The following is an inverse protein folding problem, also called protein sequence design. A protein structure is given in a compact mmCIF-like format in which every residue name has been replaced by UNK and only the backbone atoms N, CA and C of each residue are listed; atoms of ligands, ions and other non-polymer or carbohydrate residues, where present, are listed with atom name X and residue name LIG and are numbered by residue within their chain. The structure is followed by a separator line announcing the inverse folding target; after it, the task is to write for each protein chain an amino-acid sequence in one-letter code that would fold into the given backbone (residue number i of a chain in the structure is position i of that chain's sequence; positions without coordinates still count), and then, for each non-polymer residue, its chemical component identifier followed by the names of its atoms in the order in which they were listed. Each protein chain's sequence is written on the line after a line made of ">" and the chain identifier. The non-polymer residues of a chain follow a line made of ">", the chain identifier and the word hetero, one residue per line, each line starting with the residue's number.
data_IF_299925917810
#
_entry.id   IF_299925917810
#
_cell.length_a   1.000
_cell.length_b   1.000
_cell.length_c   1.000
_cell.angle_alpha   90.00
_cell.angle_beta   90.00
_cell.angle_gamma   90.00
#
_symmetry.space_group_name_H-M   'P 1'
#
loop_
_entity.id
_entity.type
_entity.pdbx_description
1 polymer ?
#
# COMPACT_ATOMS: atom_id res chain seq x y z
N UNK A 1 21.84 5.95 12.14
CA UNK A 1 21.32 5.85 10.60
C UNK A 1 21.23 4.23 10.45
N UNK A 2 22.49 3.31 10.76
CA UNK A 2 22.37 1.59 10.01
C UNK A 2 20.59 1.09 10.87
N UNK A 3 20.25 1.10 11.97
CA UNK A 3 18.79 0.67 12.56
C UNK A 3 18.02 0.91 11.39
N UNK A 4 18.01 2.34 11.15
CA UNK A 4 16.97 2.75 10.44
C UNK A 4 16.67 2.62 8.64
N UNK A 5 17.88 2.18 8.28
CA UNK A 5 18.15 1.47 7.14
C UNK A 5 17.43 -0.05 6.99
N UNK A 6 17.88 -0.83 8.17
CA UNK A 6 17.69 -1.96 7.96
C UNK A 6 16.11 -2.47 8.32
N UNK A 7 15.08 -1.21 9.28
CA UNK A 7 14.14 -1.30 9.27
C UNK A 7 13.03 -0.81 8.23
N UNK A 8 13.78 0.05 7.34
CA UNK A 8 12.99 0.10 5.72
C UNK A 8 13.72 -0.78 4.35
N UNK A 9 14.90 -1.54 5.38
CA UNK A 9 14.82 -2.82 4.14
C UNK A 9 13.93 -3.49 4.82
N UNK A 10 14.04 -4.01 5.43
CA UNK A 10 12.72 -4.93 6.34
C UNK A 10 11.24 -4.59 5.93
N UNK A 11 11.02 -3.93 6.02
CA UNK A 11 9.50 -3.05 5.83
C UNK A 11 9.23 -2.83 4.10
N UNK A 12 10.25 -2.60 3.50
CA UNK A 12 9.87 -2.49 2.00
C UNK A 12 10.13 -3.86 1.33
N UNK A 13 10.69 -4.46 1.95
CA UNK A 13 11.42 -5.55 1.10
C UNK A 13 10.64 -6.77 1.67
N UNK A 14 10.45 -7.11 2.84
CA UNK A 14 9.80 -8.50 3.18
C UNK A 14 8.30 -7.98 3.76
N UNK A 15 7.81 -6.56 4.00
CA UNK A 15 6.05 -6.69 4.89
C UNK A 15 5.64 -5.86 2.99
N UNK A 16 5.96 -5.31 2.20
CA UNK A 16 5.82 -5.05 0.75
C UNK A 16 5.89 -6.22 -0.29
N UNK A 17 7.54 -5.78 -0.49
CA UNK A 17 8.28 -6.50 -1.74
C UNK A 17 7.72 -8.00 -1.76
N UNK A 18 7.82 -8.81 -0.94
CA UNK A 18 7.47 -10.59 -0.69
C UNK A 18 6.22 -10.28 -1.39
N UNK A 19 4.92 -10.16 -0.62
CA UNK A 19 3.73 -9.97 -1.03
C UNK A 19 3.23 -9.61 -3.13
N UNK A 20 4.07 -8.58 -3.15
CA UNK A 20 3.65 -8.16 -4.51
C UNK A 20 4.77 -9.23 -5.41
N UNK A 21 5.97 -9.82 -5.34
CA UNK A 21 6.92 -11.05 -5.78
C UNK A 21 5.91 -12.32 -6.21
N UNK A 22 5.54 -12.63 -4.82
CA UNK A 22 4.70 -13.81 -4.93
C UNK A 22 3.15 -13.34 -5.59
N UNK A 23 2.68 -12.38 -5.94
CA UNK A 23 1.40 -12.21 -6.72
C UNK A 23 1.85 -12.15 -8.10
N UNK A 24 2.96 -11.46 -8.30
CA UNK A 24 3.24 -11.13 -9.66
C UNK A 24 3.71 -12.50 -10.44
N UNK A 25 4.77 -13.79 -9.47
CA UNK A 25 4.91 -14.65 -9.84
C UNK A 25 3.68 -15.87 -10.40
N UNK A 26 2.72 -15.40 -9.39
CA UNK A 26 1.35 -16.17 -9.63
C UNK A 26 0.58 -15.53 -10.88
N UNK A 27 0.79 -14.72 -11.09
CA UNK A 27 0.05 -13.98 -12.47
C UNK A 27 1.03 -14.21 -13.49
N UNK A 28 2.31 -14.52 -13.69
CA UNK A 28 3.17 -14.80 -14.82
C UNK A 28 3.09 -16.28 -14.93
N UNK A 29 3.15 -17.11 -13.85
CA UNK A 29 2.31 -18.36 -14.08
C UNK A 29 0.72 -19.01 -14.60
N UNK A 30 0.13 -17.68 -15.17
CA UNK A 30 -1.36 -17.89 -15.09
C UNK A 30 -1.55 -18.21 -17.18
N UNK A 31 -2.05 -19.42 -16.93
CA UNK A 31 -2.91 -19.38 -18.48
C UNK A 31 -3.76 -19.27 -18.51
N UNK A 32 -4.22 -19.01 -20.25
CA UNK A 32 -5.53 -19.14 -20.60
C UNK A 32 -6.49 -19.76 -19.78
N UNK A 33 -7.77 -19.70 -19.58
CA UNK A 33 -8.99 -20.67 -19.02
C UNK A 33 -9.53 -21.72 -20.26
N UNK A 34 -8.85 -21.18 -21.40
CA UNK A 34 -9.64 -22.16 -22.23
C UNK A 34 -8.31 -22.68 -23.36
N UNK A 35 -8.45 -23.67 -23.96
CA UNK A 35 -7.85 -24.35 -25.00
C UNK A 35 -8.29 -24.64 -26.18
N UNK A 36 -7.17 -23.96 -27.28
CA UNK A 36 -7.94 -24.36 -28.72
C UNK A 36 -7.66 -25.56 -28.96
N UNK A 37 -8.38 -26.38 -30.05
CA UNK A 37 -8.18 -27.50 -30.79
C UNK A 37 -6.78 -27.26 -31.86
N UNK A 38 -5.14 -26.96 -32.02
CA UNK A 38 -4.07 -26.53 -32.53
C UNK A 38 -4.89 -27.23 -33.97
N UNK A 39 -5.08 -28.45 -34.16
CA UNK A 39 -5.00 -29.18 -35.73
C UNK A 39 -6.60 -28.76 -36.24
N UNK A 40 -7.69 -28.16 -35.51
CA UNK A 40 -8.81 -27.67 -35.99
C UNK A 40 -8.37 -26.14 -36.74
N UNK A 41 -7.73 -25.48 -35.88
CA UNK A 41 -6.96 -24.44 -36.76
C UNK A 41 -6.18 -24.11 -37.51
N UNK A 42 -5.92 -25.27 -38.24
CA UNK A 42 -5.15 -25.82 -39.47
C UNK A 42 -5.22 -24.52 -40.46
N UNK A 43 -4.41 -23.84 -41.17
CA UNK A 43 -4.69 -23.47 -42.35
C UNK A 43 -4.30 -23.58 -43.54
N UNK A 44 -5.01 -23.75 -44.95
CA UNK A 44 -4.26 -23.34 -46.44
C UNK A 44 -5.10 -22.60 -47.11
N UNK A 45 -4.25 -22.28 -48.07
CA UNK A 45 -4.91 -20.50 -48.74
C UNK A 45 -5.16 -19.84 -48.35
N UNK A 46 -4.94 -19.00 -46.78
CA UNK A 46 -5.33 -18.27 -46.14
C UNK A 46 -6.52 -17.96 -45.37
N UNK A 47 -7.21 -20.13 -45.53
CA UNK A 47 -8.47 -20.27 -44.57
C UNK A 47 -8.09 -21.38 -44.00
N UNK A 48 -9.22 -21.17 -42.72
CA UNK A 48 -9.04 -22.60 -41.72
C UNK A 48 -9.82 -23.67 -42.83
N UNK A 49 -8.69 -24.84 -42.97
CA UNK A 49 -9.01 -26.08 -43.31
C UNK A 49 -10.26 -27.19 -43.19
N UNK A 50 -10.53 -27.04 -41.86
CA UNK A 50 -12.13 -27.36 -40.98
C UNK A 50 -12.67 -25.78 -40.43
N UNK A 51 -13.31 -25.53 -40.57
CA UNK A 51 -14.09 -24.41 -40.29
C UNK A 51 -15.21 -25.01 -39.28
N UNK A 52 -15.84 -26.18 -39.68
CA UNK A 52 -16.64 -26.86 -38.92
C UNK A 52 -16.39 -27.57 -37.57
N UNK A 53 -15.02 -27.80 -37.47
CA UNK A 53 -14.52 -27.82 -36.25
C UNK A 53 -14.09 -26.79 -35.32
N UNK A 54 -13.73 -25.93 -35.85
CA UNK A 54 -13.57 -24.31 -34.85
C UNK A 54 -15.38 -24.04 -34.38
N UNK A 55 -16.30 -23.90 -35.76
CA UNK A 55 -17.56 -23.27 -35.37
C UNK A 55 -18.35 -23.94 -34.83
N UNK A 56 -18.40 -25.56 -35.46
CA UNK A 56 -19.33 -25.95 -35.24
C UNK A 56 -20.52 -26.19 -36.55
N UNK A 57 -21.60 -27.04 -36.50
CA UNK A 57 -22.30 -27.23 -37.70
C UNK A 57 -23.68 -26.62 -37.40
N UNK A 58 -24.15 -26.06 -36.16
CA UNK A 58 -24.99 -25.53 -35.69
C UNK A 58 -25.38 -23.74 -36.28
N UNK A 59 -24.15 -23.47 -37.07
CA UNK A 59 -23.98 -22.44 -37.76
C UNK A 59 -25.50 -21.70 -38.69
N UNK A 60 -25.70 -20.85 -38.52
CA UNK A 60 -26.88 -20.36 -39.25
C UNK A 60 -27.12 -20.08 -40.71
N UNK A 61 -25.38 -19.74 -41.28
CA UNK A 61 -25.01 -20.12 -42.36
C UNK A 61 -23.64 -20.60 -42.41
N UNK A 62 -22.90 -21.33 -43.44
CA UNK A 62 -21.14 -21.25 -43.37
C UNK A 62 -20.74 -20.19 -43.21
N UNK A 63 -19.86 -20.48 -42.03
CA UNK A 63 -18.69 -19.29 -42.01
C UNK A 63 -17.79 -18.89 -42.78
N UNK A 64 -17.64 -17.28 -43.12
CA UNK A 64 -17.10 -16.38 -44.31
C UNK A 64 -15.76 -16.12 -44.01
N UNK A 65 -15.43 -15.68 -44.53
CA UNK A 65 -13.93 -15.24 -44.57
C UNK A 65 -14.00 -13.89 -44.04
N UNK A 66 -13.01 -13.64 -43.17
CA UNK A 66 -13.33 -12.32 -42.08
C UNK A 66 -11.98 -11.73 -42.56
N UNK A 67 -10.67 -12.23 -43.23
CA UNK A 67 -9.73 -10.99 -43.43
C UNK A 67 -9.13 -9.72 -43.41
N UNK A 68 -10.65 -9.32 -44.43
CA UNK A 68 -11.01 -8.13 -44.87
C UNK A 68 -11.19 -7.34 -43.56
N UNK A 69 -11.56 -7.55 -42.60
CA UNK A 69 -11.62 -6.92 -40.50
C UNK A 69 -10.19 -7.28 -40.27
N UNK A 70 -9.04 -8.23 -40.73
CA UNK A 70 -7.97 -8.90 -40.13
C UNK A 70 -6.86 -8.62 -41.14
N UNK A 71 -6.22 -7.56 -41.58
CA UNK A 71 -5.17 -7.27 -42.61
C UNK A 71 -4.04 -8.11 -42.21
N UNK A 72 -3.44 -8.57 -41.12
CA UNK A 72 -2.34 -9.45 -40.10
C UNK A 72 -2.72 -10.41 -40.08
N UNK A 73 -4.02 -11.22 -40.37
CA UNK A 73 -4.13 -12.50 -39.76
C UNK A 73 -3.87 -13.51 -41.41
N UNK A 74 -3.22 -14.17 -40.55
CA UNK A 74 -3.04 -15.86 -42.15
C UNK A 74 -4.21 -16.55 -42.35
N UNK A 75 -5.34 -16.42 -41.62
CA UNK A 75 -6.63 -16.77 -41.44
C UNK A 75 -7.57 -16.39 -40.67
N UNK A 76 -8.83 -15.69 -40.82
CA UNK A 76 -9.96 -15.02 -40.46
C UNK A 76 -11.31 -15.85 -40.94
N UNK A 77 -12.63 -16.25 -40.04
CA UNK A 77 -13.40 -16.50 -40.46
C UNK A 77 -14.50 -15.98 -39.32
N UNK A 78 -15.50 -15.40 -40.19
CA UNK A 78 -16.97 -15.50 -39.16
C UNK A 78 -17.95 -16.19 -38.96
N UNK A 79 -19.03 -16.88 -38.02
CA UNK A 79 -20.16 -17.20 -38.13
C UNK A 79 -21.16 -16.74 -37.37
N UNK A 80 -22.06 -16.89 -37.69
CA UNK A 80 -23.41 -15.92 -37.17
C UNK A 80 -24.39 -17.73 -36.47
N UNK A 81 -25.46 -17.34 -35.59
CA UNK A 81 -25.94 -18.80 -35.22
C UNK A 81 -27.02 -18.47 -34.98
N UNK A 82 -28.24 -19.15 -34.89
CA UNK A 82 -29.43 -18.99 -35.14
C UNK A 82 -29.80 -18.06 -33.90
N UNK A 83 -29.60 -18.08 -32.83
CA UNK A 83 -29.51 -17.40 -31.12
C UNK A 83 -29.08 -15.72 -31.90
N UNK A 84 -28.68 -15.28 -32.87
CA UNK A 84 -27.96 -13.91 -32.81
C UNK A 84 -26.59 -13.43 -32.32
N UNK A 85 -25.81 -14.78 -32.09
CA UNK A 85 -24.78 -14.79 -31.71
C UNK A 85 -23.75 -15.00 -32.59
N UNK A 86 -22.69 -14.15 -32.27
CA UNK A 86 -21.85 -14.08 -33.96
C UNK A 86 -20.45 -14.42 -33.28
N UNK A 87 -19.45 -15.32 -33.74
CA UNK A 87 -17.96 -15.68 -33.44
C UNK A 87 -17.17 -15.19 -34.30
N UNK A 88 -16.29 -14.88 -34.31
CA UNK A 88 -15.11 -14.34 -35.10
C UNK A 88 -13.93 -15.28 -34.34
N UNK A 89 -13.10 -15.69 -35.24
CA UNK A 89 -11.80 -16.22 -35.23
C UNK A 89 -11.00 -15.68 -35.99
N UNK A 90 -9.38 -15.50 -35.77
CA UNK A 90 -8.33 -14.89 -36.60
C UNK A 90 -7.18 -15.73 -35.70
N UNK A 91 -6.50 -16.58 -36.83
CA UNK A 91 -4.92 -16.66 -36.52
C UNK A 91 -3.83 -15.68 -37.03
N UNK A 92 -3.13 -15.27 -36.63
CA UNK A 92 -2.05 -14.42 -36.54
C UNK A 92 -0.97 -15.34 -37.10
N UNK A 93 0.07 -15.02 -37.42
CA UNK A 93 1.42 -15.80 -37.71
C UNK A 93 1.88 -15.90 -36.79
N UNK A 94 2.40 -15.26 -35.56
CA UNK A 94 2.91 -15.31 -34.15
C UNK A 94 1.84 -14.19 -32.96
N UNK A 95 1.94 -14.86 -31.75
CA UNK A 95 1.29 -14.19 -30.75
C UNK A 95 1.19 -13.14 -30.20
N UNK A 96 2.60 -11.93 -30.66
CA UNK A 96 2.53 -11.09 -30.76
C UNK A 96 1.75 -10.03 -32.17
N UNK A 97 1.73 -10.60 -33.17
CA UNK A 97 0.64 -10.01 -34.37
C UNK A 97 -0.69 -10.21 -33.94
N UNK A 98 -1.08 -11.71 -33.69
CA UNK A 98 -2.60 -12.11 -33.03
C UNK A 98 -2.87 -11.32 -32.05
N UNK A 99 -1.72 -10.64 -31.15
CA UNK A 99 -2.40 -10.02 -29.91
C UNK A 99 -2.47 -8.72 -30.61
N UNK A 100 -2.10 -7.75 -31.70
CA UNK A 100 -2.13 -6.62 -32.30
C UNK A 100 -3.62 -6.50 -33.20
N UNK A 101 -4.17 -7.50 -33.43
CA UNK A 101 -4.88 -8.62 -34.27
C UNK A 101 -6.33 -7.80 -33.14
N UNK A 102 -5.93 -8.19 -32.00
CA UNK A 102 -7.38 -8.57 -31.33
C UNK A 102 -7.31 -6.82 -30.69
N UNK A 103 -6.67 -6.29 -30.52
CA UNK A 103 -6.18 -4.93 -29.74
C UNK A 103 -6.83 -4.37 -30.95
N UNK A 104 -6.51 -4.08 -31.90
CA UNK A 104 -7.04 -3.46 -33.32
C UNK A 104 -8.82 -3.73 -33.38
N UNK A 105 -9.40 -4.67 -33.63
CA UNK A 105 -10.65 -5.40 -33.13
C UNK A 105 -11.44 -4.57 -32.62
N UNK A 106 -11.21 -4.84 -31.08
CA UNK A 106 -11.28 -4.37 -29.88
C UNK A 106 -11.57 -2.68 -29.63
N UNK A 107 -10.89 -1.98 -30.29
CA UNK A 107 -10.49 -0.84 -30.46
C UNK A 107 -11.92 -0.14 -30.80
N UNK A 108 -11.90 -1.04 -32.33
CA UNK A 108 -13.19 -0.81 -33.71
C UNK A 108 -14.59 -0.92 -33.25
N UNK A 109 -14.56 -1.58 -31.84
CA UNK A 109 -15.87 -2.10 -31.03
C UNK A 109 -16.33 -1.36 -29.71
N UNK A 110 -15.68 -1.23 -29.07
CA UNK A 110 -16.23 -1.20 -27.63
C UNK A 110 -16.38 0.57 -27.23
N UNK A 111 -17.51 0.04 -26.71
CA UNK A 111 -17.69 1.42 -26.07
C UNK A 111 -17.62 1.27 -24.21
N UNK A 112 -16.73 1.80 -23.60
CA UNK A 112 -16.59 1.98 -22.40
C UNK A 112 -16.34 0.94 -21.17
N UNK A 113 -16.88 0.39 -20.18
CA UNK A 113 -16.07 -0.57 -19.21
C UNK A 113 -16.14 -1.90 -19.73
N UNK A 114 -14.82 -1.86 -19.50
CA UNK A 114 -14.36 -3.11 -19.31
C UNK A 114 -14.32 -4.22 -19.04
N UNK A 115 -14.22 -5.47 -18.39
CA UNK A 115 -14.41 -6.65 -17.37
C UNK A 115 -13.33 -7.50 -17.51
N UNK A 116 -11.77 -7.43 -17.17
CA UNK A 116 -10.31 -8.00 -17.77
C UNK A 116 -10.93 -9.40 -16.78
N UNK A 117 -10.64 -10.93 -17.41
CA UNK A 117 -10.67 -12.08 -16.51
C UNK A 117 -9.62 -12.53 -17.41
N UNK A 118 -9.04 -13.92 -16.65
CA UNK A 118 -7.66 -15.19 -16.94
C UNK A 118 -8.44 -15.76 -18.62
N UNK A 119 -9.85 -15.55 -18.40
CA UNK A 119 -10.57 -16.07 -19.54
C UNK A 119 -10.75 -15.16 -20.94
N UNK A 120 -10.11 -13.70 -20.98
CA UNK A 120 -10.39 -12.98 -21.84
C UNK A 120 -11.17 -11.19 -21.43
N UNK A 121 -11.49 -10.73 -21.89
CA UNK A 121 -12.03 -9.61 -21.79
C UNK A 121 -13.38 -9.23 -22.27
N UNK A 122 -14.16 -9.26 -21.50
CA UNK A 122 -15.76 -8.97 -21.94
C UNK A 122 -15.61 -7.54 -22.00
N UNK A 123 -16.64 -6.89 -22.61
CA UNK A 123 -17.24 -5.79 -23.25
C UNK A 123 -18.63 -5.26 -23.32
N UNK A 124 -19.13 -3.83 -23.35
CA UNK A 124 -20.06 -3.61 -24.22
C UNK A 124 -20.08 -2.86 -25.73
N UNK A 125 -20.19 -3.78 -26.93
CA UNK A 125 -20.31 -2.55 -28.60
C UNK A 125 -21.14 -1.53 -28.01
N UNK A 126 -20.55 -0.90 -29.21
CA UNK A 126 -20.62 0.36 -29.66
C UNK A 126 -22.46 -0.05 -29.92
N UNK A 127 -22.61 -0.66 -30.64
CA UNK A 127 -24.16 -1.41 -30.91
C UNK A 127 -25.20 -1.66 -30.18
N UNK A 128 -24.74 -2.03 -28.74
CA UNK A 128 -24.96 -1.90 -27.37
C UNK A 128 -25.24 -3.97 -27.18
N UNK A 129 -24.70 -4.78 -28.09
CA UNK A 129 -23.84 -6.31 -27.95
C UNK A 129 -23.06 -6.23 -27.00
N UNK A 130 -23.10 -7.42 -26.07
CA UNK A 130 -22.05 -8.01 -25.23
C UNK A 130 -21.32 -9.00 -25.80
N UNK A 131 -20.28 -7.96 -25.78
CA UNK A 131 -18.89 -9.20 -26.62
C UNK A 131 -17.88 -9.95 -25.67
N UNK A 132 -17.16 -10.69 -25.62
CA UNK A 132 -16.31 -11.92 -25.15
C UNK A 132 -15.02 -11.41 -25.98
N UNK A 133 -13.87 -11.28 -25.99
CA UNK A 133 -12.55 -11.61 -26.81
C UNK A 133 -11.11 -11.64 -26.03
N UNK A 134 -10.97 -12.88 -26.45
CA UNK A 134 -10.10 -13.70 -26.35
C UNK A 134 -8.56 -14.02 -26.95
N UNK A 135 -7.74 -14.69 -26.09
CA UNK A 135 -5.74 -14.27 -26.92
C UNK A 135 -5.28 -16.15 -26.61
N UNK A 136 -4.87 -16.70 -27.50
CA UNK A 136 -4.68 -17.74 -27.02
C UNK A 136 -3.48 -18.24 -28.11
N UNK A 137 -1.73 -17.74 -28.26
CA UNK A 137 -1.11 -17.74 -28.77
C UNK A 137 -1.43 -17.35 -30.28
N UNK A 138 -1.17 -17.70 -31.04
CA UNK A 138 -1.69 -16.68 -32.52
C UNK A 138 -3.47 -17.38 -32.87
N UNK A 139 -4.37 -17.19 -31.89
CA UNK A 139 -5.18 -17.21 -32.21
C UNK A 139 -6.17 -16.29 -31.18
N UNK A 140 -6.76 -15.28 -32.07
CA UNK A 140 -7.81 -14.49 -31.78
C UNK A 140 -9.08 -14.93 -31.50
N UNK A 141 -10.08 -14.89 -30.81
CA UNK A 141 -11.40 -15.20 -30.51
C UNK A 141 -12.13 -13.62 -30.31
N UNK A 142 -13.59 -13.72 -30.92
CA UNK A 142 -14.37 -12.68 -29.96
C UNK A 142 -15.71 -13.54 -30.35
N UNK A 143 -16.74 -13.39 -29.49
CA UNK A 143 -17.86 -13.88 -29.14
C UNK A 143 -19.08 -12.79 -28.75
N UNK A 144 -19.66 -11.96 -29.89
CA UNK A 144 -20.97 -11.25 -29.28
C UNK A 144 -22.03 -11.79 -29.05
N UNK A 145 -22.92 -11.45 -28.67
CA UNK A 145 -24.65 -11.71 -28.27
C UNK A 145 -25.32 -10.70 -27.85
N UNK A 146 -26.54 -10.45 -28.52
CA UNK A 146 -27.61 -9.81 -27.88
C UNK A 146 -27.47 -9.77 -26.32
N UNK A 147 -27.55 -10.37 -25.58
CA UNK A 147 -27.38 -10.48 -23.94
C UNK A 147 -25.56 -11.32 -23.31
N UNK A 148 -25.84 -11.31 -22.40
CA UNK A 148 -24.74 -11.60 -21.70
C UNK A 148 -25.03 -13.32 -21.54
N UNK A 149 -25.68 -13.72 -21.35
CA UNK A 149 -26.15 -15.18 -21.20
C UNK A 149 -26.41 -15.95 -22.77
N UNK A 150 -26.48 -15.40 -23.71
CA UNK A 150 -26.57 -15.99 -24.93
C UNK A 150 -24.92 -16.20 -25.23
N UNK A 151 -24.23 -14.79 -25.30
CA UNK A 151 -22.63 -14.62 -25.63
C UNK A 151 -21.92 -15.95 -24.57
N UNK A 152 -22.47 -15.65 -23.15
CA UNK A 152 -21.69 -16.84 -22.50
C UNK A 152 -22.13 -18.16 -22.76
N UNK A 153 -23.43 -18.88 -23.09
CA UNK A 153 -23.35 -20.10 -23.56
C UNK A 153 -23.01 -20.41 -24.93
N UNK A 154 -22.89 -19.29 -25.98
CA UNK A 154 -22.30 -19.63 -27.08
C UNK A 154 -20.47 -20.16 -26.96
N UNK A 155 -20.13 -19.42 -26.30
CA UNK A 155 -18.90 -19.52 -26.02
C UNK A 155 -18.98 -20.95 -25.32
N UNK A 156 -19.70 -21.02 -24.78
CA UNK A 156 -19.18 -22.04 -23.69
C UNK A 156 -19.43 -23.89 -24.50
N UNK A 157 -20.02 -23.31 -25.65
CA UNK A 157 -20.71 -24.41 -26.98
C UNK A 157 -19.52 -24.03 -27.74
N UNK A 158 -18.59 -23.56 -28.21
CA UNK A 158 -18.05 -23.91 -29.38
C UNK A 158 -16.61 -24.64 -29.36
N UNK A 159 -17.17 -26.12 -30.35
CA UNK A 159 -16.25 -27.22 -30.48
C UNK A 159 -15.12 -27.16 -30.34
N UNK A 160 -14.38 -26.33 -30.63
CA UNK A 160 -12.88 -26.19 -31.01
C UNK A 160 -12.37 -25.13 -29.47
N UNK A 161 -12.79 -25.10 -28.72
CA UNK A 161 -13.13 -24.34 -27.59
C UNK A 161 -13.31 -25.54 -26.31
N UNK A 162 -12.13 -26.20 -25.35
CA UNK A 162 -12.10 -26.68 -24.16
C UNK A 162 -11.64 -26.00 -23.20
N UNK A 163 -11.81 -26.18 -21.58
CA UNK A 163 -11.58 -26.14 -21.29
C UNK A 163 -10.01 -26.38 -20.83
N UNK A 164 -9.15 -25.45 -20.21
CA UNK A 164 -7.56 -26.18 -20.36
C UNK A 164 -7.25 -27.08 -19.48
N UNK A 165 -7.23 -28.29 -19.52
CA UNK A 165 -6.78 -29.20 -17.99
C UNK A 165 -5.65 -28.89 -17.70
N UNK A 166 -4.66 -27.73 -18.17
CA UNK A 166 -3.08 -27.19 -17.53
C UNK A 166 -3.64 -26.18 -17.05
N UNK A 167 -5.19 -25.87 -16.37
CA UNK A 167 -5.23 -24.95 -15.69
C UNK A 167 -3.86 -24.54 -14.36
N UNK A 168 -2.70 -23.52 -14.64
CA UNK A 168 -1.87 -23.38 -13.52
C UNK A 168 -2.71 -22.72 -11.87
N UNK A 169 -1.66 -23.19 -10.75
CA UNK A 169 -2.09 -22.69 -9.93
C UNK A 169 -2.93 -21.08 -9.76
N UNK A 170 -2.04 -20.49 -10.90
CA UNK A 170 -2.91 -18.68 -10.67
C UNK A 170 -4.24 -18.66 -10.97
N UNK A 171 -5.04 -19.51 -11.82
CA UNK A 171 -6.22 -19.52 -12.49
C UNK A 171 -6.82 -20.00 -11.18
N UNK A 172 -6.95 -20.96 -10.41
CA UNK A 172 -7.56 -21.70 -9.61
C UNK A 172 -7.47 -20.66 -8.32
N UNK A 173 -6.35 -19.91 -8.20
CA UNK A 173 -6.18 -18.93 -7.00
C UNK A 173 -6.99 -17.78 -7.36
N UNK A 174 -7.10 -17.13 -8.25
CA UNK A 174 -8.18 -16.19 -8.54
C UNK A 174 -9.53 -16.18 -8.20
N UNK A 175 -9.84 -17.84 -8.68
CA UNK A 175 -11.59 -18.16 -8.33
C UNK A 175 -11.96 -19.01 -7.32
N UNK A 176 -10.76 -19.90 -6.84
CA UNK A 176 -11.91 -20.85 -5.58
C UNK A 176 -10.95 -20.35 -4.40
N UNK A 177 -9.64 -20.39 -4.42
CA UNK A 177 -8.60 -19.62 -3.37
C UNK A 177 -8.62 -18.21 -3.15
N UNK A 178 -9.50 -17.13 -3.89
CA UNK A 178 -9.11 -15.97 -3.41
C UNK A 178 -9.88 -15.58 -2.14
N UNK A 179 -10.95 -15.72 -1.53
CA UNK A 179 -10.84 -15.66 0.08
C UNK A 179 -10.04 -16.08 0.79
N UNK A 180 -8.92 -17.26 0.34
CA UNK A 180 -8.08 -17.95 1.30
C UNK A 180 -7.05 -17.18 1.11
N UNK A 181 -6.48 -16.77 0.04
CA UNK A 181 -4.90 -15.98 -0.59
C UNK A 181 -5.68 -14.26 0.45
N UNK A 182 -6.72 -13.77 0.03
CA UNK A 182 -7.17 -12.44 1.27
C UNK A 182 -7.07 -13.16 2.61
N UNK A 183 -7.62 -14.16 3.09
CA UNK A 183 -7.25 -14.81 4.43
C UNK A 183 -6.22 -14.66 4.70
N UNK A 184 -5.07 -15.07 3.89
CA UNK A 184 -3.49 -15.20 4.31
C UNK A 184 -2.65 -13.87 4.39
N UNK A 185 -3.68 -13.32 3.24
CA UNK A 185 -3.00 -11.52 3.31
C UNK A 185 -3.04 -10.61 4.77
N UNK A 186 -4.24 -11.16 4.98
CA UNK A 186 -4.70 -10.40 5.90
C UNK A 186 -3.81 -10.93 7.72
N UNK A 187 -4.32 -11.99 7.63
CA UNK A 187 -3.31 -12.57 8.51
C UNK A 187 -2.05 -11.91 8.61
N UNK A 188 -0.79 -11.91 7.34
CA UNK A 188 0.44 -11.10 7.00
C UNK A 188 0.32 -9.56 7.55
N UNK A 189 -0.29 -9.35 6.68
CA UNK A 189 -1.14 -7.89 7.05
C UNK A 189 -0.48 -7.34 8.98
N UNK A 190 -1.71 -8.55 9.38
CA UNK A 190 -1.71 -8.08 11.33
C UNK A 190 -0.57 -8.83 11.64
N UNK A 191 0.24 -9.61 11.11
CA UNK A 191 1.56 -9.98 11.45
C UNK A 191 2.65 -8.80 11.29
N UNK A 192 2.87 -8.06 10.23
CA UNK A 192 3.68 -7.45 10.02
C UNK A 192 3.46 -5.85 10.99
N UNK A 193 1.51 -5.49 11.20
CA UNK A 193 1.56 -4.50 12.24
C UNK A 193 2.11 -5.06 13.39
N UNK A 194 1.80 -5.90 13.74
CA UNK A 194 2.06 -6.49 15.40
C UNK A 194 4.19 -6.13 14.81
N UNK A 195 4.99 -6.88 14.31
CA UNK A 195 6.04 -6.69 14.18
C UNK A 195 6.65 -5.19 13.82
N UNK A 196 5.88 -4.21 12.90
CA UNK A 196 6.08 -2.81 12.74
C UNK A 196 6.46 -1.90 14.26
N UNK A 197 5.17 -2.20 14.97
CA UNK A 197 5.66 -1.44 16.39
C UNK A 197 6.75 -1.51 17.23
N UNK A 198 7.32 -3.28 17.25
CA UNK A 198 8.39 -3.51 17.92
C UNK A 198 9.55 -3.50 17.26
N UNK A 199 9.54 -3.41 15.74
CA UNK A 199 10.93 -2.91 14.88
C UNK A 199 11.03 -1.28 15.11
N UNK A 200 9.51 -0.55 15.17
CA UNK A 200 9.64 1.27 15.51
C UNK A 200 9.96 1.21 16.74
N UNK A 201 9.71 0.70 17.67
CA UNK A 201 10.23 0.62 19.33
C UNK A 201 11.91 0.33 19.31
N UNK A 202 12.39 -0.80 18.90
CA UNK A 202 13.80 -1.00 18.65
C UNK A 202 14.80 0.07 17.66
N UNK A 203 14.10 0.92 16.61
CA UNK A 203 14.61 1.67 15.95
C UNK A 203 14.86 3.09 16.88
N UNK A 204 13.86 3.28 17.48
CA UNK A 204 13.67 4.88 18.10
C UNK A 204 14.17 4.90 19.61
N UNK A 205 14.26 3.24 19.99
CA UNK A 205 15.09 3.16 21.39
C UNK A 205 16.86 2.98 21.26
N UNK A 206 16.51 3.66 23.06
CA UNK A 206 18.32 3.79 23.57
C UNK A 206 18.62 2.64 24.37
N UNK A 207 19.33 1.69 24.43
CA UNK A 207 19.76 0.90 25.16
C UNK A 207 20.65 1.76 26.62
N UNK A 208 20.58 1.19 28.00
CA UNK A 208 21.24 1.78 29.21
C UNK A 208 22.57 1.10 28.75
N UNK A 209 23.80 1.90 29.43
CA UNK A 209 25.05 1.19 28.89
C UNK A 209 25.26 -0.50 30.25
N UNK A 210 25.69 -1.22 29.70
CA UNK A 210 25.44 -2.59 29.70
C UNK A 210 26.33 -2.45 31.35
N UNK A 211 27.31 -1.56 31.97
CA UNK A 211 27.80 -1.27 32.93
C UNK A 211 26.92 -0.52 34.44
N UNK A 212 25.36 0.23 33.94
CA UNK A 212 24.56 0.98 34.58
C UNK A 212 23.93 -0.06 35.35
N UNK A 213 24.35 -0.08 36.69
CA UNK A 213 23.31 -0.72 37.64
C UNK A 213 21.58 0.01 37.36
N UNK A 214 20.83 -0.54 37.17
CA UNK A 214 19.69 -0.11 36.81
C UNK A 214 18.84 0.65 38.44
N UNK A 215 18.53 1.85 38.67
CA UNK A 215 17.51 2.00 40.10
C UNK A 215 16.50 1.43 40.25
N UNK A 216 15.73 1.72 41.19
CA UNK A 216 14.76 1.01 41.57
C UNK A 216 13.43 2.10 40.70
N UNK A 217 11.99 1.90 39.65
CA UNK A 217 11.39 2.53 39.43
C UNK A 217 11.09 3.53 40.21
N UNK A 218 10.80 3.89 41.40
CA UNK A 218 9.97 4.64 42.48
C UNK A 218 11.29 6.02 42.11
N UNK A 219 11.99 5.28 42.48
CA UNK A 219 13.77 6.41 42.34
C UNK A 219 14.26 7.52 41.57
N UNK A 220 13.59 6.28 40.08
CA UNK A 220 13.73 7.03 39.00
C UNK A 220 12.49 8.12 38.69
N UNK A 221 11.14 7.76 39.18
CA UNK A 221 9.97 8.14 39.08
C UNK A 221 10.55 9.71 39.66
N UNK A 222 10.76 9.88 41.19
CA UNK A 222 11.30 11.02 41.63
C UNK A 222 12.41 11.58 41.40
N UNK A 223 13.49 11.20 40.51
CA UNK A 223 14.50 11.79 39.85
C UNK A 223 13.56 12.98 38.56
N UNK A 224 13.01 11.78 37.47
CA UNK A 224 12.35 12.51 36.80
C UNK A 224 11.04 13.75 37.14
N UNK A 225 10.60 13.37 37.91
CA UNK A 225 9.78 14.80 38.77
C UNK A 225 10.81 15.94 39.24
N UNK A 226 11.93 15.64 39.74
CA UNK A 226 12.75 16.49 39.95
C UNK A 226 13.14 17.14 39.25
N UNK A 227 12.94 17.02 37.60
CA UNK A 227 13.23 18.08 36.66
C UNK A 227 12.03 19.16 36.72
N UNK A 228 11.52 19.25 37.53
CA UNK A 228 10.06 20.35 37.46
C UNK A 228 10.83 21.70 38.52
N UNK A 229 11.55 21.11 39.18
CA UNK A 229 12.39 22.67 39.89
C UNK A 229 13.64 23.35 39.00
N UNK A 230 13.69 22.74 37.68
CA UNK A 230 14.64 23.36 36.70
C UNK A 230 14.07 23.84 35.44
N UNK A 231 14.97 24.81 34.78
CA UNK A 231 14.04 25.99 34.07
C UNK A 231 14.06 25.31 32.86
N UNK A 232 12.76 24.05 32.73
CA UNK A 232 12.58 23.07 31.81
C UNK A 232 11.40 23.63 30.84
N UNK A 233 11.31 23.66 29.70
CA UNK A 233 9.94 23.99 29.06
C UNK A 233 8.46 22.84 29.58
N UNK A 234 8.60 22.44 30.22
CA UNK A 234 7.95 21.02 30.22
C UNK A 234 7.66 20.83 31.49
N UNK A 235 6.41 20.45 32.02
CA UNK A 235 5.99 19.80 33.52
C UNK A 235 5.73 18.68 33.55
N UNK A 236 6.31 17.82 34.30
CA UNK A 236 6.01 16.20 34.39
C UNK A 236 4.99 16.15 35.64
N UNK A 237 4.58 15.53 35.41
CA UNK A 237 2.75 14.79 36.57
C UNK A 237 3.22 13.06 36.96
N UNK A 238 2.49 12.73 37.66
CA UNK A 238 1.84 11.81 37.89
C UNK A 238 0.88 11.11 37.46
N UNK A 239 0.44 10.35 36.35
CA UNK A 239 -0.53 9.82 35.90
C UNK A 239 -1.18 8.91 36.23
N UNK A 240 -2.11 8.55 36.00
CA UNK A 240 -3.51 7.63 36.53
C UNK A 240 -2.92 6.25 36.99
N UNK A 241 -1.89 5.83 36.49
CA UNK A 241 -1.62 4.72 37.55
C UNK A 241 -0.09 4.78 37.80
N UNK A 242 -0.04 4.25 39.08
CA UNK A 242 1.66 3.98 39.97
C UNK A 242 2.93 4.30 39.08
N UNK A 243 3.04 3.77 38.07
CA UNK A 243 4.56 3.53 37.07
C UNK A 243 3.83 4.38 35.68
N UNK A 244 3.16 5.53 35.94
CA UNK A 244 2.85 6.25 35.02
C UNK A 244 3.44 7.34 34.77
N UNK A 245 3.95 8.09 34.47
CA UNK A 245 4.45 9.89 34.15
C UNK A 245 4.15 10.80 33.07
N UNK A 246 3.09 11.95 33.34
CA UNK A 246 2.90 12.59 32.14
C UNK A 246 3.80 13.95 31.87
N UNK A 247 4.35 13.74 30.98
CA UNK A 247 4.95 15.12 30.63
C UNK A 247 4.37 16.66 29.71
N UNK A 248 3.96 17.52 30.11
CA UNK A 248 3.08 18.09 29.32
C UNK A 248 3.75 19.75 29.45
N UNK A 249 4.08 20.05 27.82
CA UNK A 249 5.02 20.96 27.42
C UNK A 249 4.37 22.29 27.72
N UNK A 250 4.82 23.34 28.38
CA UNK A 250 3.89 24.33 28.62
C UNK A 250 4.05 25.79 27.65
N UNK A 251 3.38 25.57 26.98
CA UNK A 251 2.78 26.39 25.90
C UNK A 251 2.43 27.70 26.30
N UNK A 252 1.50 27.82 27.30
CA UNK A 252 1.56 29.16 27.56
C UNK A 252 1.93 30.18 28.68
N UNK A 253 3.30 29.82 28.73
CA UNK A 253 4.30 30.28 29.76
C UNK A 253 4.88 31.65 29.05
N UNK A 254 4.54 32.45 29.35
CA UNK A 254 5.00 34.22 28.65
C UNK A 254 6.44 33.73 28.43
N UNK A 255 7.37 33.18 29.19
CA UNK A 255 8.84 32.69 28.89
C UNK A 255 9.17 32.39 27.75
N UNK A 256 8.37 31.39 27.11
CA UNK A 256 8.33 30.34 25.96
C UNK A 256 7.66 30.77 25.23
N UNK A 257 6.63 31.36 25.58
CA UNK A 257 5.75 31.74 24.26
C UNK A 257 6.29 32.87 23.56
N UNK A 258 7.24 33.70 23.63
CA UNK A 258 7.77 34.58 22.65
C UNK A 258 8.99 33.76 21.43
N UNK A 259 9.33 32.84 22.21
CA UNK A 259 10.21 32.29 21.00
C UNK A 259 9.41 30.72 20.46
N UNK A 260 8.35 30.41 20.67
CA UNK A 260 7.36 29.86 20.27
C UNK A 260 6.46 30.41 18.84
N UNK A 261 6.05 31.41 19.48
CA UNK A 261 5.34 32.02 18.36
C UNK A 261 6.08 32.72 17.10
N UNK A 262 7.35 33.05 17.38
CA UNK A 262 8.53 33.17 15.72
C UNK A 262 8.62 31.46 15.25
N UNK A 263 8.08 30.69 15.39
CA UNK A 263 8.27 29.36 14.98
C UNK A 263 7.18 28.93 14.81
N UNK A 264 5.52 29.64 14.33
CA UNK A 264 4.32 29.00 14.12
C UNK A 264 4.00 27.60 14.84
N UNK A 265 3.97 27.53 16.08
CA UNK A 265 3.60 25.89 16.62
C UNK A 265 2.45 26.39 17.40
N UNK A 266 1.29 25.61 16.68
CA UNK A 266 -0.31 25.91 17.17
C UNK A 266 -0.41 24.37 17.98
N UNK A 267 -0.05 23.53 18.15
CA UNK A 267 0.02 22.06 18.52
C UNK A 267 0.44 22.10 20.36
N UNK A 268 0.02 21.37 20.83
CA UNK A 268 0.08 21.08 22.37
C UNK A 268 0.55 19.52 22.34
N UNK A 269 1.67 19.39 22.84
CA UNK A 269 2.37 18.12 22.89
C UNK A 269 2.76 17.41 24.25
N UNK A 270 2.54 16.12 24.31
CA UNK A 270 2.32 15.22 25.55
C UNK A 270 2.95 14.22 25.49
N UNK A 271 3.42 13.67 26.61
CA UNK A 271 4.71 12.71 26.16
C UNK A 271 3.90 11.44 27.60
N UNK A 272 3.53 10.29 27.06
CA UNK A 272 3.55 10.00 28.19
C UNK A 272 4.43 8.80 28.36
N UNK A 273 4.96 8.68 29.90
CA UNK A 273 6.09 7.43 30.24
C UNK A 273 5.62 6.30 30.78
N UNK A 274 5.88 5.36 30.93
CA UNK A 274 5.59 4.09 31.47
C UNK A 274 6.93 3.29 31.86
N UNK A 275 7.31 2.76 33.05
CA UNK A 275 8.13 2.80 33.58
C UNK A 275 7.98 1.13 34.10
N UNK A 276 8.36 0.14 33.43
CA UNK A 276 8.76 -1.60 33.43
C UNK A 276 9.64 -1.74 34.50
N UNK A 277 9.62 -2.49 35.87
CA UNK A 277 10.66 -2.50 36.80
C UNK A 277 11.52 -3.80 36.22
N UNK A 278 10.34 -4.69 35.70
CA UNK A 278 11.10 -6.36 35.29
C UNK A 278 11.28 -5.96 34.72
N UNK A 279 11.65 -5.23 33.32
CA UNK A 279 12.83 -5.27 32.47
C UNK A 279 13.94 -3.81 32.20
N UNK A 280 13.72 -3.05 33.06
CA UNK A 280 14.02 -1.76 33.57
C UNK A 280 13.91 -0.66 32.04
N UNK A 281 13.20 -0.73 31.71
CA UNK A 281 12.77 -0.37 30.12
C UNK A 281 11.77 0.88 30.85
N UNK A 282 12.00 2.17 30.32
CA UNK A 282 10.95 3.05 30.44
C UNK A 282 10.32 3.44 28.98
N UNK A 283 9.07 3.24 29.03
CA UNK A 283 8.07 2.99 27.80
C UNK A 283 7.40 4.41 27.28
N UNK A 284 7.97 5.03 26.27
CA UNK A 284 7.33 6.23 25.74
C UNK A 284 6.48 6.65 24.99
N UNK A 285 5.18 7.49 24.94
CA UNK A 285 4.02 7.79 23.91
C UNK A 285 3.64 8.95 23.79
N UNK A 286 4.29 9.45 22.50
CA UNK A 286 3.72 11.01 21.98
C UNK A 286 2.32 11.38 21.72
N UNK A 287 1.74 12.26 22.41
CA UNK A 287 0.55 12.70 21.94
C UNK A 287 0.39 14.13 21.06
N UNK A 288 0.37 14.20 20.10
CA UNK A 288 -0.13 15.60 19.73
C UNK A 288 -1.33 15.68 19.81
N UNK A 289 -1.84 17.23 20.02
CA UNK A 289 -2.97 17.60 19.70
C UNK A 289 -3.01 19.08 19.22
N UNK A 290 -3.44 19.61 17.68
CA UNK A 290 -3.41 20.23 17.26
C UNK A 290 -4.61 21.22 18.31
N UNK A 291 -4.23 22.56 18.47
CA UNK A 291 -5.59 23.41 19.46
C UNK A 291 -5.40 24.94 18.18
N UNK A 292 -6.12 24.76 17.43
CA UNK A 292 -5.81 25.97 16.60
C UNK A 292 -7.14 26.60 17.65
N UNK A 293 -6.73 28.01 17.61
CA UNK A 293 -7.48 29.37 18.49
C UNK A 293 -7.47 30.11 17.33
N UNK A 294 -8.91 30.20 16.49
CA UNK A 294 -9.16 31.31 15.81
C UNK A 294 -9.89 31.98 16.47
N UNK A 295 -9.43 33.06 17.19
CA UNK A 295 -10.56 34.16 17.73
C UNK A 295 -11.14 34.75 16.27
N UNK A 296 -12.61 34.54 15.78
CA UNK A 296 -13.60 34.83 14.76
C UNK A 296 -14.82 34.90 16.37
N UNK A 297 -15.54 36.49 15.60
CA UNK A 297 -16.87 37.27 17.24
C UNK A 297 -17.80 36.09 16.53
N UNK A 298 -17.79 34.76 16.18
CA UNK A 298 -18.61 34.24 15.83
C UNK A 298 -18.26 32.67 16.27
N UNK A 299 -18.25 31.90 17.51
CA UNK A 299 -17.83 30.56 17.49
C UNK A 299 -17.06 30.15 17.39
N UNK A 300 -16.31 29.67 18.61
CA UNK A 300 -15.10 28.28 18.76
C UNK A 300 -15.44 27.16 18.08
N UNK A 301 -14.78 26.86 17.37
CA UNK A 301 -14.32 25.71 16.30
C UNK A 301 -13.17 24.79 17.25
N UNK A 302 -13.60 23.99 18.03
CA UNK A 302 -13.11 22.91 18.45
C UNK A 302 -12.56 21.31 18.05
N UNK A 303 -11.48 21.44 16.62
CA UNK A 303 -11.09 21.14 15.97
C UNK A 303 -9.97 19.91 16.67
N UNK A 304 -10.66 18.73 16.90
CA UNK A 304 -9.78 17.22 17.72
C UNK A 304 -9.00 16.52 16.29
N UNK A 305 -7.93 16.71 16.04
CA UNK A 305 -7.07 15.86 15.65
C UNK A 305 -5.68 15.15 16.62
N UNK A 306 -6.12 14.21 17.10
CA UNK A 306 -4.77 13.10 17.42
C UNK A 306 -3.84 12.26 16.53
N UNK A 307 -2.69 12.60 16.59
CA UNK A 307 -1.87 11.95 15.49
C UNK A 307 -1.06 10.80 16.40
N UNK A 308 -1.48 9.74 16.44
CA UNK A 308 -0.57 8.48 17.13
C UNK A 308 0.68 7.87 16.39
N UNK A 309 1.94 9.11 16.38
CA UNK A 309 3.20 8.54 15.76
C UNK A 309 4.43 8.74 16.02
N UNK A 310 4.87 7.30 16.11
CA UNK A 310 6.68 7.33 15.98
C UNK A 310 6.96 8.22 15.39
N UNK A 311 7.45 9.67 15.73
CA UNK A 311 8.04 10.23 14.82
C UNK A 311 9.63 9.86 14.79
N UNK A 312 9.93 8.94 13.16
CA UNK A 312 11.61 8.52 13.97
C UNK A 312 12.22 9.91 13.16
N UNK A 313 11.56 10.63 12.20
CA UNK A 313 11.85 12.17 12.17
C UNK A 313 10.71 12.82 11.68
N UNK A 314 11.15 14.36 12.24
CA UNK A 314 10.06 15.60 11.61
C UNK A 314 11.38 16.30 11.12
N UNK A 315 11.41 16.08 9.67
CA UNK A 315 12.44 17.48 8.83
C UNK A 315 11.93 18.36 8.76
N UNK A 316 11.60 19.43 9.47
CA UNK A 316 10.67 20.38 9.30
C UNK A 316 12.22 21.25 8.23
N UNK A 317 12.14 21.14 6.83
CA UNK A 317 12.98 21.78 6.11
C UNK A 317 12.39 23.47 6.13
N UNK A 318 12.49 23.96 6.97
CA UNK A 318 12.60 25.71 6.91
C UNK A 318 14.23 26.22 6.66
N UNK A 319 14.34 25.96 5.75
CA UNK A 319 15.96 27.21 5.32
C UNK A 319 15.89 28.23 5.74
N UNK A 320 15.81 28.94 6.54
CA UNK A 320 16.58 30.06 6.63
C UNK A 320 17.96 30.37 7.00
N UNK A 321 18.38 30.81 5.64
CA UNK A 321 19.84 30.75 5.39
C UNK A 321 20.20 32.26 5.91
N UNK A 322 19.80 32.71 7.02
CA UNK A 322 20.54 34.26 7.38
C UNK A 322 21.73 34.50 7.14
N UNK A 323 22.59 35.15 6.51
CA UNK A 323 23.55 35.56 6.64
C UNK A 323 22.98 37.11 7.16
N UNK A 324 23.80 37.12 8.62
CA UNK A 324 23.55 38.54 9.38
C UNK A 324 24.89 39.40 9.22
N UNK A 325 24.15 40.92 8.97
CA UNK A 325 25.06 41.58 8.61
C UNK A 325 24.24 42.61 9.44
N UNK A 326 25.09 43.00 10.83
CA UNK A 326 25.13 44.23 11.33
C UNK A 326 26.48 45.35 10.69
N UNK A 327 26.10 46.27 10.94
CA UNK A 327 26.83 47.36 10.64
C UNK A 327 28.50 46.85 9.74
N UNK A 328 28.53 45.88 8.74
CA UNK A 328 29.43 45.64 7.91
C UNK A 328 30.74 44.90 8.41
N UNK A 329 30.49 44.67 9.93
CA UNK A 329 31.56 43.70 9.98
C UNK A 329 31.26 42.21 10.56
N UNK A 330 31.17 41.38 10.48
CA UNK A 330 31.17 39.72 10.52
C UNK A 330 31.59 39.68 12.06
N UNK A 331 30.85 39.28 13.18
CA UNK A 331 31.22 38.67 14.42
C UNK A 331 30.54 37.32 14.55
N UNK A 332 31.39 36.59 14.62
CA UNK A 332 30.68 35.21 15.46
C UNK A 332 30.49 35.41 17.07
N UNK A 333 29.92 35.45 18.09
CA UNK A 333 29.73 35.26 19.28
C UNK A 333 28.43 34.07 19.01
N UNK A 334 29.23 33.38 20.11
CA UNK A 334 27.72 31.86 20.63
C UNK A 334 26.46 32.39 21.26
N UNK A 335 25.72 32.86 21.18
CA UNK A 335 24.60 32.61 21.32
C UNK A 335 23.57 31.65 21.33
N UNK A 336 24.02 31.08 22.84
CA UNK A 336 23.15 29.55 22.80
C UNK A 336 21.58 29.14 22.29
N UNK A 337 21.33 28.94 20.99
CA UNK A 337 20.03 29.28 20.56
C UNK A 337 19.09 28.14 20.39
N UNK A 338 18.02 28.17 21.78
CA UNK A 338 17.27 26.93 21.86
C UNK A 338 16.78 26.40 20.63
N UNK A 339 17.21 25.61 19.99
CA UNK A 339 16.46 24.95 18.51
C UNK A 339 15.33 23.79 19.51
N UNK A 340 13.58 24.85 18.51
CA UNK A 340 12.26 23.43 18.96
C UNK A 340 12.61 22.73 18.12
N UNK A 341 13.66 21.26 18.45
CA UNK A 341 13.04 20.02 17.67
C UNK A 341 13.14 19.07 19.57
N UNK A 342 11.46 18.16 18.67
CA UNK A 342 10.87 17.55 19.63
C UNK A 342 12.19 16.52 20.16
N UNK A 343 12.92 15.78 19.08
CA UNK A 343 14.18 15.02 19.80
C UNK A 343 15.15 16.13 21.15
N UNK A 344 14.91 17.00 20.68
CA UNK A 344 16.02 18.13 21.59
C UNK A 344 15.49 18.06 22.82
N UNK A 345 13.76 18.20 22.87
CA UNK A 345 13.05 18.63 23.86
C UNK A 345 13.02 17.30 24.86
N UNK A 346 13.44 16.41 24.37
CA UNK A 346 13.18 14.84 25.14
C UNK A 346 14.54 14.67 25.90
N UNK A 347 15.56 14.94 25.31
CA UNK A 347 16.77 14.82 25.35
C UNK A 347 16.88 14.81 26.67
N UNK A 348 16.92 16.15 27.66
CA UNK A 348 17.29 15.73 29.08
C UNK A 348 16.70 14.75 29.80
N UNK A 349 14.92 14.29 29.38
CA UNK A 349 14.28 13.04 29.79
C UNK A 349 15.20 11.19 29.54
N UNK A 350 15.46 11.75 28.39
CA UNK A 350 16.02 10.01 27.94
C UNK A 350 17.50 10.22 28.88
N UNK A 351 18.10 10.91 28.55
CA UNK A 351 19.84 11.34 29.32
C UNK A 351 19.63 10.75 30.63
N UNK A 352 18.22 11.41 31.31
CA UNK A 352 18.08 11.23 32.75
C UNK A 352 17.72 9.50 32.92
N UNK A 353 17.12 8.78 32.12
CA UNK A 353 16.31 7.51 31.85
C UNK A 353 17.75 6.19 32.02
N UNK A 354 18.40 6.61 30.83
CA UNK A 354 20.00 5.95 30.48
C UNK A 354 20.41 5.91 31.15
N UNK A 355 20.84 7.33 32.00
CA UNK A 355 21.90 7.20 32.88
C UNK A 355 21.52 6.84 34.55
N UNK A 356 20.39 6.55 34.29
CA UNK A 356 19.68 5.57 35.84
C UNK A 356 19.69 4.02 35.38
N UNK A 357 20.58 3.40 34.11
CA UNK A 357 20.39 2.59 33.99
C UNK A 357 19.34 1.61 33.38
N UNK A 358 18.46 2.60 32.98
CA UNK A 358 16.97 1.91 32.11
C UNK A 358 16.94 2.01 30.68
N UNK A 359 16.55 1.56 30.14
CA UNK A 359 16.47 1.79 28.55
C UNK A 359 15.14 2.49 28.28
N UNK A 360 15.20 3.18 27.17
CA UNK A 360 14.44 3.92 26.62
C UNK A 360 13.70 2.97 25.53
N UNK A 361 12.41 3.42 25.55
CA UNK A 361 11.46 2.53 24.27
C UNK A 361 10.09 3.89 23.71
N UNK A 362 10.18 3.99 22.63
CA UNK A 362 9.59 4.72 21.75
C UNK A 362 8.30 3.75 21.77
N UNK A 363 7.26 3.83 21.61
CA UNK A 363 6.16 2.93 22.03
C UNK A 363 4.88 3.07 21.55
N UNK A 364 3.95 3.03 20.01
CA UNK A 364 2.89 3.25 19.24
C UNK A 364 1.89 3.25 20.14
N UNK A 365 2.07 2.10 20.89
CA UNK A 365 0.85 1.56 22.01
C UNK A 365 1.65 1.36 23.47
N UNK A 366 1.01 1.11 24.52
CA UNK A 366 1.51 0.39 25.82
C UNK A 366 0.69 -1.21 25.50
N UNK A 367 0.04 -1.31 24.36
CA UNK A 367 -0.73 -2.77 23.96
C UNK A 367 0.29 -3.65 24.19
N UNK A 368 1.09 -4.57 24.71
CA UNK A 368 2.59 -5.50 24.37
C UNK A 368 2.30 -6.18 22.97
N UNK A 369 1.45 -6.51 22.31
CA UNK A 369 1.60 -7.36 21.30
C UNK A 369 1.65 -5.94 19.70
N UNK A 370 1.41 -4.72 20.10
CA UNK A 370 1.53 -3.70 19.35
C UNK A 370 2.49 -2.12 19.64
N UNK A 371 2.91 -2.61 20.54
CA UNK A 371 3.91 -1.76 21.65
C UNK A 371 5.26 -1.65 22.01
N UNK A 372 6.01 -3.03 21.06
CA UNK A 372 7.23 -2.83 21.63
C UNK A 372 7.51 -3.77 22.93
#
# INVERSE_FOLDING_TARGET
>A
MLKILVFFLWFLGFAIGLPGLVLALIKHGAQSDFAIDRDAGDVAGGQFKDPARLFGRDTAAPPVDARSMFPLAVAAAAAVYPDATRVLIARGPDKERSKLLMADFYSGLASGNTTQDHGGSRFTANTGEVGWIALQGEFGIAVLGPTREAMSARRAAIPGFHDNPKRTLGNKIDREYMPYALAVLLIWCLLVAAQFGRMAAWVGGENAPDNATPVAAEVLADKILALNQQDVPFTVSRGDAPNMLVVDWRYADAKWAELMRVRDMEKSHRLVLRLDEGGHTARSRDYESAMSWSAGADGANLDWKGNLGITFFKYEYEKAYGLFFENGTLKLTPSYEYRFDLDEMKAPIIALVIGNGWNWRPVVSFWRPLGG
#
